data_IF_376710332203
#
_entry.id   IF_376710332203
#
_cell.length_a   1.000
_cell.length_b   1.000
_cell.length_c   1.000
_cell.angle_alpha   90.00
_cell.angle_beta   90.00
_cell.angle_gamma   90.00
#
_symmetry.space_group_name_H-M   'P 1'
#
loop_
_entity.id
_entity.type
_entity.pdbx_description
1 polymer ?
#
# COMPACT_ATOMS: atom_id res chain seq x y z
N UNK A 1 -18.38 -17.70 29.65
CA UNK A 1 -17.64 -18.40 28.61
C UNK A 1 -16.02 -18.22 28.44
N UNK A 2 -15.11 -17.89 28.61
CA UNK A 2 -14.03 -17.02 27.87
C UNK A 2 -13.63 -18.06 26.67
N UNK A 3 -13.96 -17.89 25.77
CA UNK A 3 -13.21 -18.11 24.89
C UNK A 3 -12.26 -17.31 24.58
N UNK A 4 -11.19 -18.11 25.08
CA UNK A 4 -9.36 -18.20 24.33
C UNK A 4 -9.36 -18.57 23.13
N UNK A 5 -9.86 -17.29 22.24
CA UNK A 5 -9.28 -17.51 20.76
C UNK A 5 -7.64 -17.63 21.23
N UNK A 6 -7.19 -18.18 20.57
CA UNK A 6 -5.48 -18.68 20.57
C UNK A 6 -5.21 -17.58 19.63
N UNK A 7 -4.14 -16.69 20.37
CA UNK A 7 -3.12 -15.38 19.83
C UNK A 7 -3.00 -16.04 18.60
N UNK A 8 -2.88 -15.43 17.79
CA UNK A 8 -2.52 -14.78 16.08
C UNK A 8 -1.02 -15.52 15.82
N UNK A 9 -0.35 -16.52 15.33
CA UNK A 9 0.98 -16.48 15.00
C UNK A 9 1.65 -14.98 15.06
N UNK A 10 3.10 -15.27 15.05
CA UNK A 10 4.15 -14.54 14.23
C UNK A 10 3.77 -14.47 12.84
N UNK A 11 3.42 -13.94 12.14
CA UNK A 11 2.96 -13.81 10.42
C UNK A 11 4.41 -12.98 9.87
N UNK A 12 4.84 -13.85 8.92
CA UNK A 12 5.94 -13.98 8.11
C UNK A 12 5.75 -14.25 6.59
N UNK A 13 5.89 -12.87 5.66
CA UNK A 13 5.22 -12.74 4.65
C UNK A 13 6.17 -11.88 3.55
N UNK A 14 6.19 -11.72 2.15
CA UNK A 14 7.16 -10.90 1.83
C UNK A 14 6.67 -9.64 2.30
N UNK A 15 5.83 -8.99 2.86
CA UNK A 15 6.02 -7.61 3.35
C UNK A 15 6.41 -7.33 4.78
N UNK A 16 7.18 -8.71 5.44
CA UNK A 16 7.71 -8.47 6.71
C UNK A 16 7.46 -8.94 7.84
N UNK A 17 7.31 -8.93 8.69
CA UNK A 17 7.03 -9.31 9.93
C UNK A 17 5.74 -8.72 10.49
N UNK A 18 4.65 -9.53 11.48
CA UNK A 18 3.42 -8.50 11.85
C UNK A 18 3.25 -9.95 12.99
N UNK A 19 2.68 -9.14 14.26
CA UNK A 19 1.92 -9.56 15.25
C UNK A 19 0.97 -9.07 16.48
N UNK A 20 1.07 -9.50 17.52
CA UNK A 20 0.39 -8.85 18.67
C UNK A 20 1.22 -8.11 19.42
N UNK A 21 1.23 -7.41 20.25
CA UNK A 21 2.00 -6.42 20.66
C UNK A 21 2.07 -6.92 22.15
N UNK A 22 3.24 -7.34 22.60
CA UNK A 22 3.62 -8.07 23.74
C UNK A 22 3.36 -9.15 23.68
N UNK A 23 2.94 -10.27 23.10
CA UNK A 23 2.53 -11.73 22.83
C UNK A 23 3.94 -12.33 21.50
N UNK A 24 3.25 -11.84 20.61
CA UNK A 24 3.94 -12.43 19.27
C UNK A 24 4.87 -11.65 18.89
N UNK A 25 4.92 -10.17 18.41
CA UNK A 25 5.58 -8.78 18.06
C UNK A 25 5.97 -8.08 19.34
N UNK A 26 7.85 -8.38 19.63
CA UNK A 26 8.25 -8.11 21.02
C UNK A 26 8.94 -7.42 20.61
N UNK A 27 9.98 -6.34 21.74
CA UNK A 27 11.50 -5.59 21.04
C UNK A 27 12.21 -6.99 20.51
N UNK A 28 12.12 -8.13 21.32
CA UNK A 28 13.22 -8.96 20.92
C UNK A 28 13.33 -9.18 19.66
N UNK A 29 11.80 -9.84 19.47
CA UNK A 29 11.58 -10.37 17.95
C UNK A 29 11.73 -9.56 16.70
N UNK A 30 11.66 -7.92 17.05
CA UNK A 30 12.11 -6.52 16.26
C UNK A 30 13.37 -6.95 16.29
N UNK A 31 14.33 -6.99 17.15
CA UNK A 31 15.77 -7.15 17.34
C UNK A 31 16.15 -8.16 16.19
N UNK A 32 15.93 -9.49 16.54
CA UNK A 32 16.27 -10.42 16.04
C UNK A 32 15.76 -10.53 14.56
N UNK A 33 14.64 -9.81 14.27
CA UNK A 33 14.43 -10.17 12.59
C UNK A 33 15.28 -8.53 11.84
N UNK A 34 15.31 -7.82 13.10
CA UNK A 34 16.44 -6.42 12.26
C UNK A 34 17.99 -6.96 12.15
N UNK A 35 18.63 -7.99 13.04
CA UNK A 35 19.63 -8.69 13.07
C UNK A 35 19.77 -9.20 11.87
N UNK A 36 18.82 -10.01 11.24
CA UNK A 36 18.62 -11.09 10.48
C UNK A 36 18.54 -10.45 8.91
N UNK A 37 18.03 -9.26 8.98
CA UNK A 37 18.12 -8.27 7.81
C UNK A 37 19.85 -7.39 7.39
N UNK A 38 19.90 -7.42 8.59
CA UNK A 38 21.39 -6.99 8.37
C UNK A 38 22.73 -8.17 7.89
N UNK A 39 22.44 -8.65 8.54
CA UNK A 39 23.00 -10.24 7.61
C UNK A 39 22.40 -10.72 6.27
N UNK A 40 21.04 -10.21 5.89
CA UNK A 40 21.06 -10.59 5.02
C UNK A 40 21.80 -9.23 3.82
N UNK A 41 21.39 -8.00 3.76
CA UNK A 41 22.03 -7.27 3.58
C UNK A 41 23.68 -7.32 2.96
N UNK A 42 24.53 -7.64 4.18
CA UNK A 42 25.62 -7.66 4.67
C UNK A 42 26.24 -8.58 3.41
N UNK A 43 25.54 -9.81 3.40
CA UNK A 43 25.73 -10.45 2.25
C UNK A 43 25.94 -10.40 0.85
N UNK A 44 24.55 -9.92 0.52
CA UNK A 44 24.17 -9.09 -0.87
C UNK A 44 25.25 -7.88 -0.75
N UNK A 45 25.29 -7.57 -0.34
CA UNK A 45 26.14 -5.78 -0.48
C UNK A 45 27.54 -6.27 -0.73
N UNK A 46 28.48 -7.31 0.48
CA UNK A 46 29.74 -7.54 0.66
C UNK A 46 30.28 -6.02 1.61
N UNK A 47 29.49 -5.48 2.41
CA UNK A 47 30.02 -4.42 3.11
C UNK A 47 28.69 -4.17 4.22
N UNK A 48 29.22 -3.40 5.70
CA UNK A 48 28.11 -3.15 6.27
C UNK A 48 27.24 -1.82 5.46
N UNK A 49 26.19 -2.25 5.63
CA UNK A 49 24.85 -1.18 5.21
C UNK A 49 24.83 0.08 6.32
N UNK A 50 24.74 0.75 5.83
CA UNK A 50 23.90 2.07 6.33
C UNK A 50 22.17 1.90 5.69
N UNK A 51 21.59 2.00 7.01
CA UNK A 51 19.93 1.63 7.21
C UNK A 51 19.80 3.34 7.60
N UNK A 52 18.31 3.56 7.29
CA UNK A 52 17.17 4.22 7.76
C UNK A 52 16.34 3.27 9.05
N UNK A 53 15.95 3.74 9.97
CA UNK A 53 14.86 3.03 11.13
C UNK A 53 13.63 4.20 10.50
N UNK A 54 12.37 3.82 10.84
CA UNK A 54 11.38 4.98 11.22
C UNK A 54 10.05 4.16 11.76
N UNK A 55 8.72 4.68 12.12
CA UNK A 55 8.01 3.87 12.35
C UNK A 55 6.56 4.85 12.02
N UNK A 56 5.48 4.24 12.42
CA UNK A 56 4.37 4.84 12.35
C UNK A 56 3.69 5.27 13.97
N UNK A 57 2.25 6.15 13.61
CA UNK A 57 2.20 7.07 14.57
C UNK A 57 1.65 5.74 15.98
N UNK A 58 1.75 4.55 16.11
CA UNK A 58 1.19 3.27 17.25
C UNK A 58 1.85 3.50 18.11
N UNK A 59 1.23 3.53 19.16
CA UNK A 59 1.75 4.00 20.64
C UNK A 59 2.75 3.07 21.36
N UNK A 60 2.93 1.23 19.97
CA UNK A 60 3.72 0.35 20.36
C UNK A 60 5.11 0.51 19.45
N UNK A 61 5.10 1.63 18.82
CA UNK A 61 6.30 1.60 17.81
C UNK A 61 7.60 2.55 18.25
N UNK A 62 7.40 3.04 19.57
CA UNK A 62 8.98 4.06 19.81
C UNK A 62 9.73 2.49 20.52
N UNK A 63 9.21 1.45 21.15
CA UNK A 63 10.16 0.27 21.76
C UNK A 63 10.45 -1.07 20.90
N UNK A 64 9.95 -0.44 19.77
CA UNK A 64 9.77 -1.73 18.75
C UNK A 64 11.17 -1.07 17.57
N UNK A 65 11.18 0.62 17.29
CA UNK A 65 11.78 0.90 16.73
C UNK A 65 13.46 1.11 17.47
N UNK A 66 13.41 1.78 18.33
CA UNK A 66 14.63 1.70 19.77
C UNK A 66 15.18 -0.09 19.44
N UNK A 67 14.56 -1.69 19.25
CA UNK A 67 14.90 -2.74 19.48
C UNK A 67 15.90 -2.24 17.74
N UNK A 68 14.74 -2.24 16.96
CA UNK A 68 15.24 -1.93 15.54
C UNK A 68 16.82 -1.54 15.34
N UNK A 69 17.06 -0.11 15.70
CA UNK A 69 18.00 0.74 15.69
C UNK A 69 18.72 0.18 16.57
N UNK A 70 18.80 -0.58 17.94
CA UNK A 70 19.76 -1.43 18.63
C UNK A 70 20.54 -2.28 17.64
N UNK A 71 19.82 -3.28 17.34
CA UNK A 71 19.96 -4.24 16.29
C UNK A 71 21.09 -3.81 15.38
N UNK A 72 20.93 -2.57 14.63
CA UNK A 72 21.89 -2.06 13.36
C UNK A 72 22.67 -1.34 14.30
N UNK A 73 22.51 -0.94 15.54
CA UNK A 73 24.34 -0.32 15.70
C UNK A 73 25.10 -1.33 16.10
N UNK A 74 24.08 -2.54 16.89
CA UNK A 74 25.08 -3.37 17.85
C UNK A 74 25.78 -4.30 16.39
N UNK A 75 25.43 -4.09 15.27
CA UNK A 75 26.17 -4.76 13.99
C UNK A 75 27.05 -3.89 13.37
N UNK A 76 26.92 -2.85 14.05
CA UNK A 76 27.80 -1.67 13.25
C UNK A 76 27.54 -0.83 12.05
N UNK A 77 26.19 -0.84 12.34
CA UNK A 77 25.88 0.16 11.18
C UNK A 77 25.79 1.51 11.39
N UNK A 78 26.06 2.32 10.23
CA UNK A 78 25.38 3.82 10.84
C UNK A 78 24.16 3.75 10.18
N UNK A 79 23.00 4.49 11.42
CA UNK A 79 21.74 4.15 11.14
C UNK A 79 21.16 5.93 11.74
N UNK A 80 20.26 6.29 10.53
CA UNK A 80 19.70 7.27 10.35
C UNK A 80 18.46 7.17 10.93
N UNK A 81 17.56 7.38 12.34
CA UNK A 81 16.51 7.66 12.52
C UNK A 81 15.42 8.70 12.01
N UNK A 82 14.27 8.43 11.46
CA UNK A 82 13.26 9.54 10.41
C UNK A 82 12.33 9.51 11.44
N UNK A 83 11.89 8.91 12.72
CA UNK A 83 10.98 9.29 13.52
C UNK A 83 9.82 8.67 13.24
N UNK A 84 8.86 9.69 13.05
CA UNK A 84 7.30 9.20 12.70
C UNK A 84 7.21 10.05 11.43
N UNK A 85 7.24 9.20 10.78
CA UNK A 85 6.65 8.93 8.68
C UNK A 85 6.14 8.21 8.22
N UNK A 86 5.63 8.55 6.99
CA UNK A 86 4.86 7.69 6.30
C UNK A 86 5.81 6.64 5.41
N UNK A 87 5.05 5.99 4.96
CA UNK A 87 6.18 4.41 4.85
C UNK A 87 6.65 4.90 2.97
N UNK A 88 5.96 5.71 2.26
CA UNK A 88 6.73 6.35 1.09
C UNK A 88 7.44 7.69 1.77
N UNK A 89 7.43 8.18 2.60
CA UNK A 89 8.10 9.21 2.72
C UNK A 89 9.91 8.39 3.30
N UNK A 90 9.77 7.22 3.77
CA UNK A 90 11.44 6.30 4.60
C UNK A 90 11.41 5.63 3.12
N UNK A 91 10.67 5.24 1.98
CA UNK A 91 11.75 4.90 1.16
C UNK A 91 12.17 6.23 0.34
N UNK A 92 11.25 7.48 0.13
CA UNK A 92 12.17 8.65 -0.58
C UNK A 92 13.43 9.38 0.19
N UNK A 93 13.34 8.87 1.36
CA UNK A 93 14.52 9.16 2.37
C UNK A 93 15.73 8.05 2.44
N UNK A 94 15.51 7.09 2.30
CA UNK A 94 16.24 5.60 2.03
C UNK A 94 17.04 6.35 0.66
N UNK A 95 16.50 6.64 -0.42
CA UNK A 95 17.18 7.28 -1.39
C UNK A 95 18.10 8.81 -1.23
N UNK A 96 17.37 9.25 -0.53
CA UNK A 96 17.73 10.61 -0.56
C UNK A 96 19.04 10.80 0.34
N UNK A 97 18.89 9.61 1.32
CA UNK A 97 20.04 9.47 1.90
C UNK A 97 20.96 8.53 1.50
N UNK A 98 21.17 7.74 0.39
CA UNK A 98 22.18 7.07 -0.43
C UNK A 98 22.10 5.68 0.91
N UNK A 99 20.83 5.25 1.58
CA UNK A 99 20.95 4.04 2.35
C UNK A 99 21.02 3.39 1.64
N UNK A 100 21.61 1.74 2.32
CA UNK A 100 21.32 0.60 1.57
C UNK A 100 20.64 -0.11 2.14
N UNK A 101 19.02 0.56 2.60
CA UNK A 101 17.86 0.13 2.77
C UNK A 101 17.45 0.84 4.72
N UNK A 102 16.39 -0.17 4.81
CA UNK A 102 15.74 0.07 6.05
C UNK A 102 14.55 -0.07 6.59
N UNK A 103 14.37 -0.24 7.76
CA UNK A 103 13.25 -1.01 8.16
C UNK A 103 12.35 0.31 9.00
N UNK A 104 10.53 -0.07 8.02
CA UNK A 104 9.51 0.92 8.83
C UNK A 104 9.14 0.13 10.21
N UNK A 105 8.68 0.52 11.26
CA UNK A 105 8.13 -0.36 12.20
C UNK A 105 6.68 0.02 12.08
N UNK A 106 5.41 -0.77 11.39
CA UNK A 106 4.27 -0.62 11.11
C UNK A 106 3.58 -1.86 10.90
N UNK A 107 2.03 -1.71 11.30
CA UNK A 107 1.22 -3.05 10.75
C UNK A 107 0.50 -2.33 9.50
N UNK A 108 0.24 -1.36 8.81
CA UNK A 108 -0.38 -0.83 7.81
C UNK A 108 -1.75 -0.87 8.22
N UNK A 109 -2.88 -1.24 7.88
CA UNK A 109 -4.07 -1.17 8.12
C UNK A 109 -4.84 -2.14 9.38
N UNK A 110 -4.16 -2.52 9.46
CA UNK A 110 -4.18 -3.49 10.79
C UNK A 110 -4.46 -2.61 12.29
N UNK A 111 -5.62 -3.09 13.12
CA UNK A 111 -6.18 -2.38 14.32
C UNK A 111 -4.85 -2.36 14.87
N UNK A 112 -4.89 -1.07 16.28
CA UNK A 112 -3.79 -1.25 17.07
C UNK A 112 -3.06 -1.95 17.86
N UNK A 113 -3.93 -3.61 18.42
CA UNK A 113 -2.91 -4.54 18.68
C UNK A 113 -2.04 -4.77 18.54
N UNK A 114 -1.83 -4.64 16.80
CA UNK A 114 -1.49 -4.95 16.04
C UNK A 114 0.42 -4.48 15.82
N UNK A 115 1.57 -4.77 15.64
CA UNK A 115 2.37 -4.01 14.99
C UNK A 115 3.36 -4.89 13.90
N UNK A 116 4.44 -4.51 13.16
CA UNK A 116 5.28 -5.18 12.53
C UNK A 116 6.49 -4.65 11.79
N UNK A 117 7.29 -5.03 11.23
CA UNK A 117 8.27 -4.57 10.42
C UNK A 117 8.01 -4.58 8.85
N UNK A 118 8.70 -3.42 8.47
CA UNK A 118 8.48 -3.95 6.61
C UNK A 118 10.04 -3.30 6.59
N UNK A 119 10.69 -4.37 5.58
CA UNK A 119 12.14 -4.12 5.36
C UNK A 119 12.02 -2.78 3.93
N UNK A 120 12.67 -2.37 3.66
CA UNK A 120 12.67 -1.62 2.57
C UNK A 120 14.48 -1.99 2.06
N UNK A 121 14.43 -1.70 0.58
CA UNK A 121 16.09 -2.18 0.12
C UNK A 121 16.39 -0.62 -0.30
N UNK A 122 17.81 -0.30 -0.98
CA UNK A 122 18.40 0.77 -0.98
C UNK A 122 17.26 1.32 -2.27
N UNK A 123 16.63 1.16 -2.48
CA UNK A 123 15.88 1.68 -3.78
C UNK A 123 14.43 2.33 -3.06
N UNK A 124 14.60 2.10 -1.55
CA UNK A 124 13.57 2.34 -1.08
C UNK A 124 11.50 1.70 -1.35
N UNK A 125 12.36 0.42 -2.14
CA UNK A 125 11.14 -0.59 -2.29
C UNK A 125 10.63 -1.46 -1.32
N UNK A 126 9.98 -2.56 -1.04
CA UNK A 126 10.27 -3.57 -0.17
C UNK A 126 10.91 -4.41 -1.13
N UNK A 127 11.54 -5.68 -0.44
CA UNK A 127 12.61 -7.04 -1.04
C UNK A 127 11.38 -7.67 -2.04
N UNK A 128 12.28 -7.93 -2.86
CA UNK A 128 11.67 -9.39 -3.61
C UNK A 128 11.14 -10.13 -3.11
N UNK A 129 10.68 -11.41 -3.50
CA UNK A 129 9.50 -12.37 -3.05
C UNK A 129 11.16 -13.57 -2.64
N UNK A 130 12.18 -13.56 -3.15
CA UNK A 130 13.35 -14.45 -3.47
C UNK A 130 14.20 -13.82 -2.25
N UNK A 131 14.47 -12.89 -1.56
CA UNK A 131 15.09 -11.38 -0.79
C UNK A 131 14.20 -11.38 0.88
N UNK A 132 13.17 -11.52 0.35
CA UNK A 132 12.20 -11.45 1.31
C UNK A 132 12.07 -13.12 2.29
N UNK A 133 12.39 -13.90 1.26
CA UNK A 133 12.24 -15.57 1.58
C UNK A 133 13.63 -15.63 2.07
N UNK A 134 14.70 -15.25 2.22
CA UNK A 134 16.23 -15.15 2.61
C UNK A 134 16.20 -14.30 3.82
N UNK A 135 15.57 -13.42 4.19
CA UNK A 135 15.61 -12.66 5.28
C UNK A 135 15.00 -13.69 5.89
N UNK A 136 13.61 -13.94 6.06
CA UNK A 136 12.96 -14.78 6.64
C UNK A 136 13.87 -16.48 7.25
N UNK A 137 14.16 -16.69 6.45
CA UNK A 137 14.92 -17.96 6.39
C UNK A 137 16.18 -17.33 7.57
N UNK A 138 16.71 -16.25 7.09
CA UNK A 138 17.96 -16.29 8.49
C UNK A 138 17.50 -15.69 9.94
N UNK A 139 16.32 -15.15 10.07
CA UNK A 139 15.63 -14.89 11.37
C UNK A 139 14.87 -16.08 11.80
N UNK A 140 14.71 -17.15 10.76
CA UNK A 140 14.27 -18.64 11.79
C UNK A 140 15.60 -19.41 12.16
N UNK A 141 16.70 -19.12 11.57
CA UNK A 141 18.16 -19.89 11.78
C UNK A 141 18.83 -18.66 12.97
N UNK A 142 18.27 -17.43 13.49
CA UNK A 142 18.66 -16.87 14.21
C UNK A 142 20.35 -16.39 13.65
N UNK A 143 20.50 -16.22 12.24
CA UNK A 143 21.38 -15.20 12.01
C UNK A 143 21.68 -13.97 12.39
N UNK A 144 22.85 -14.11 12.85
CA UNK A 144 23.32 -12.28 12.98
C UNK A 144 24.60 -11.81 12.41
N UNK A 145 25.58 -10.84 12.47
CA UNK A 145 26.21 -10.70 12.53
C UNK A 145 27.55 -10.70 14.10
N UNK A 146 28.68 -10.57 14.35
CA UNK A 146 29.34 -10.66 15.27
C UNK A 146 29.34 -8.84 15.57
N UNK A 147 29.20 -8.44 17.17
CA UNK A 147 28.90 -7.32 17.33
C UNK A 147 30.50 -6.62 17.13
N UNK A 148 29.71 -5.55 16.29
CA UNK A 148 31.03 -4.51 16.15
C UNK A 148 30.79 -3.02 16.57
N UNK A 149 31.69 -2.10 17.18
CA UNK A 149 31.27 -0.81 17.70
C UNK A 149 31.50 0.20 17.17
N UNK A 150 31.40 0.12 16.00
CA UNK A 150 31.56 1.11 14.83
C UNK A 150 29.97 2.03 14.19
N UNK A 151 29.08 1.28 15.05
CA UNK A 151 27.86 1.78 14.84
C UNK A 151 27.25 2.97 15.01
N UNK A 152 26.82 3.55 14.55
CA UNK A 152 26.29 4.83 14.81
C UNK A 152 24.50 5.62 14.97
N UNK A 153 24.33 6.29 15.80
CA UNK A 153 22.80 6.47 15.09
C UNK A 153 22.47 8.11 15.18
N UNK A 154 22.16 8.67 14.40
CA UNK A 154 21.83 10.11 14.08
C UNK A 154 20.13 10.50 13.53
N UNK A 155 19.75 11.19 13.68
CA UNK A 155 18.28 11.48 13.79
C UNK A 155 18.08 12.57 12.79
N UNK A 156 16.91 12.21 11.47
CA UNK A 156 16.87 12.81 10.17
C UNK A 156 15.58 13.71 10.32
N UNK A 157 15.01 15.08 10.77
CA UNK A 157 14.13 15.44 10.71
C UNK A 157 13.44 16.00 9.73
N UNK A 158 13.69 15.94 8.38
CA UNK A 158 13.74 16.42 7.48
C UNK A 158 12.97 15.10 5.96
N UNK A 159 12.68 14.53 7.15
CA UNK A 159 11.57 13.72 5.50
C UNK A 159 10.50 13.85 5.18
N UNK A 160 9.21 14.84 6.05
CA UNK A 160 8.52 15.12 5.37
C UNK A 160 8.42 16.30 4.38
N UNK A 161 9.42 16.99 4.50
CA UNK A 161 9.76 18.15 3.63
C UNK A 161 10.37 17.54 2.34
N UNK A 162 11.16 16.70 2.31
CA UNK A 162 12.18 15.68 1.52
C UNK A 162 10.83 15.16 0.13
N UNK A 163 9.89 14.62 1.11
CA UNK A 163 8.60 13.95 0.44
C UNK A 163 7.84 14.69 -0.47
N UNK A 164 7.64 15.78 0.19
CA UNK A 164 6.59 16.64 -0.63
C UNK A 164 7.61 17.78 -1.51
N UNK A 165 8.80 17.96 -1.11
CA UNK A 165 9.27 18.34 -2.05
C UNK A 165 9.51 17.75 -3.84
N UNK A 166 9.68 16.51 -3.70
CA UNK A 166 9.49 15.22 -4.39
C UNK A 166 7.77 15.44 -5.23
N UNK A 167 6.96 14.99 -4.49
CA UNK A 167 5.99 15.25 -5.26
C UNK A 167 5.43 16.92 -5.66
N UNK A 168 5.66 17.83 -4.97
CA UNK A 168 5.64 19.25 -5.42
C UNK A 168 6.13 19.14 -7.20
N UNK A 169 7.25 18.67 -7.26
CA UNK A 169 8.45 18.62 -8.16
C UNK A 169 7.93 17.80 -9.52
N UNK A 170 7.08 17.06 -9.11
CA UNK A 170 6.04 15.91 -10.04
C UNK A 170 5.28 16.34 -10.81
N UNK A 171 4.64 17.50 -10.40
CA UNK A 171 3.79 18.58 -10.52
C UNK A 171 3.89 19.86 -11.34
N UNK A 172 3.02 20.20 -11.52
CA UNK A 172 3.03 21.76 -11.85
C UNK A 172 1.88 22.64 -10.50
N UNK A 173 2.49 23.01 -9.20
CA UNK A 173 1.57 23.09 -8.49
C UNK A 173 0.76 24.59 -8.32
N UNK A 174 0.98 25.81 -9.29
CA UNK A 174 0.97 26.92 -9.27
C UNK A 174 -0.77 26.74 -9.74
N UNK A 175 -1.22 26.06 -10.88
CA UNK A 175 -2.33 26.29 -11.09
C UNK A 175 -3.32 25.70 -10.04
N UNK A 176 -2.89 24.72 -9.18
CA UNK A 176 -3.56 23.84 -8.32
C UNK A 176 -3.70 24.70 -7.00
N UNK A 177 -2.67 25.53 -6.74
CA UNK A 177 -3.31 27.08 -5.80
C UNK A 177 -4.14 27.76 -5.89
N UNK A 178 -4.04 28.11 -7.06
CA UNK A 178 -5.21 29.15 -7.79
C UNK A 178 -6.65 29.22 -7.87
N UNK A 179 -6.69 27.71 -7.67
CA UNK A 179 -8.37 26.84 -7.49
C UNK A 179 -8.95 27.32 -6.08
N UNK A 180 -7.74 27.09 -5.26
CA UNK A 180 -7.95 26.99 -3.34
C UNK A 180 -9.08 26.49 -3.38
N UNK A 181 -9.08 24.80 -3.85
CA UNK A 181 -9.97 23.83 -3.19
C UNK A 181 -9.92 23.82 -1.95
N UNK A 182 -11.32 23.48 -1.17
CA UNK A 182 -11.44 22.99 -0.14
C UNK A 182 -11.94 21.56 0.20
N UNK A 183 -10.88 21.09 1.21
CA UNK A 183 -10.75 19.94 1.01
C UNK A 183 -10.86 19.38 3.04
N UNK A 184 -11.55 18.26 2.79
CA UNK A 184 -11.62 17.23 4.33
C UNK A 184 -10.15 16.15 3.89
N UNK A 185 -9.29 16.06 4.76
CA UNK A 185 -8.47 15.20 5.05
C UNK A 185 -8.72 14.60 6.38
N UNK A 186 -8.85 13.21 6.75
CA UNK A 186 -8.83 12.59 7.73
C UNK A 186 -7.21 11.50 7.40
N UNK A 187 -6.60 11.78 8.47
CA UNK A 187 -5.29 11.22 8.24
C UNK A 187 -5.28 10.26 9.75
N UNK A 188 -6.23 9.21 10.61
CA UNK A 188 -6.76 8.77 11.28
C UNK A 188 -5.80 8.28 12.67
N UNK A 189 -5.11 9.63 12.68
CA UNK A 189 -3.85 10.05 13.66
C UNK A 189 -2.92 9.29 13.36
N UNK A 190 -2.72 9.10 11.59
CA UNK A 190 -1.39 8.18 11.40
C UNK A 190 -0.57 8.82 11.28
N UNK A 191 0.65 8.34 10.61
CA UNK A 191 1.81 8.92 10.17
C UNK A 191 1.20 9.88 9.21
N UNK A 192 0.60 10.12 7.92
CA UNK A 192 0.51 11.08 7.36
C UNK A 192 -0.08 12.53 7.59
N UNK A 193 -0.39 12.57 9.27
CA UNK A 193 -1.16 13.58 9.80
C UNK A 193 -0.13 14.93 9.05
N UNK A 194 1.14 14.95 9.42
CA UNK A 194 1.86 16.21 8.95
C UNK A 194 2.42 16.24 7.63
N UNK A 195 2.47 15.30 7.09
CA UNK A 195 2.83 15.34 5.67
C UNK A 195 1.69 15.82 4.58
N UNK A 196 0.82 15.05 5.02
CA UNK A 196 -0.68 15.08 4.11
C UNK A 196 -1.08 17.08 4.58
N UNK A 197 -1.26 17.49 5.18
CA UNK A 197 -1.85 18.61 5.91
C UNK A 197 -0.70 19.39 5.46
N UNK A 198 0.93 19.41 5.74
CA UNK A 198 1.21 20.25 4.95
C UNK A 198 1.56 20.36 3.29
N UNK A 199 1.43 19.48 2.47
CA UNK A 199 1.24 19.53 1.26
C UNK A 199 0.15 20.22 0.65
N UNK A 200 -1.33 19.25 1.37
CA UNK A 200 -2.08 20.22 0.23
C UNK A 200 -2.41 21.88 1.17
N UNK A 201 -2.11 22.53 1.98
CA UNK A 201 -1.40 23.50 2.45
C UNK A 201 -0.94 24.42 1.83
N UNK A 202 0.29 23.62 0.91
CA UNK A 202 1.53 23.99 -0.16
C UNK A 202 0.55 24.36 -1.31
N UNK A 203 -0.43 23.47 -1.52
CA UNK A 203 -0.90 23.18 -2.89
C UNK A 203 -1.97 24.44 -2.95
N UNK A 204 -1.86 25.36 -1.83
CA UNK A 204 -3.29 26.28 -1.25
C UNK A 204 -4.68 26.14 -0.92
N UNK A 205 -4.71 24.67 -0.81
CA UNK A 205 -6.02 24.17 0.02
C UNK A 205 -6.30 25.09 0.89
N UNK A 206 -7.71 24.96 0.85
CA UNK A 206 -8.59 25.50 2.26
C UNK A 206 -8.67 23.83 3.13
N UNK A 207 -8.03 23.53 3.86
CA UNK A 207 -8.16 22.29 4.78
C UNK A 207 -8.85 22.24 6.30
N UNK A 208 -9.87 20.93 6.51
CA UNK A 208 -10.10 20.55 7.40
C UNK A 208 -9.69 19.31 7.87
N UNK A 209 -8.91 19.59 8.93
CA UNK A 209 -8.16 18.32 9.32
C UNK A 209 -8.61 17.25 10.09
N UNK A 210 -9.52 16.24 9.99
CA UNK A 210 -9.38 15.03 11.09
C UNK A 210 -8.39 13.96 11.33
N UNK A 211 -9.04 13.89 12.29
CA UNK A 211 -7.98 12.93 13.31
C UNK A 211 -6.72 12.90 12.93
N UNK A 212 -6.05 14.55 12.77
CA UNK A 212 -4.91 15.17 12.07
C UNK A 212 -3.72 15.06 14.01
N UNK A 213 -3.54 14.51 14.55
CA UNK A 213 -2.57 14.40 15.95
C UNK A 213 -2.17 12.75 15.42
N UNK A 214 -0.61 12.38 15.21
CA UNK A 214 -0.20 11.16 15.35
C UNK A 214 0.39 10.63 16.18
N UNK A 215 -1.19 10.04 17.14
CA UNK A 215 -0.85 9.68 18.27
C UNK A 215 -1.24 8.32 18.31
N UNK A 216 -1.43 7.73 17.15
CA UNK A 216 -1.60 6.05 16.87
C UNK A 216 -3.22 5.72 17.84
N UNK A 217 -3.61 6.54 18.34
CA UNK A 217 -4.98 6.49 18.64
C UNK A 217 -5.94 5.86 17.49
N UNK A 218 -6.39 5.19 16.56
CA UNK A 218 -6.69 5.17 15.45
C UNK A 218 -8.23 5.89 15.82
N UNK A 219 -9.43 6.60 15.42
CA UNK A 219 -10.74 7.37 15.74
C UNK A 219 -11.77 6.15 14.63
N UNK A 220 -11.73 5.27 14.36
CA UNK A 220 -12.39 4.37 13.27
C UNK A 220 -11.04 3.28 12.92
N UNK A 221 -12.33 2.10 12.28
CA UNK A 221 -11.14 1.40 11.97
C UNK A 221 -10.29 1.57 10.59
N UNK A 222 -8.86 0.84 10.87
CA UNK A 222 -7.74 1.77 9.80
C UNK A 222 -7.91 1.42 8.32
N UNK A 223 -8.70 0.51 7.95
CA UNK A 223 -9.06 0.18 6.49
C UNK A 223 -9.98 0.97 6.15
N UNK A 224 -9.71 2.05 4.78
CA UNK A 224 -10.26 3.13 4.52
C UNK A 224 -11.25 2.31 3.56
N UNK A 225 -12.33 2.27 3.70
CA UNK A 225 -13.49 1.51 3.44
C UNK A 225 -14.94 2.22 3.65
N UNK A 226 -15.70 2.38 3.06
CA UNK A 226 -17.12 2.94 2.94
C UNK A 226 -17.85 2.55 4.63
N UNK A 227 -17.95 1.91 4.90
CA UNK A 227 -18.52 1.86 6.95
C UNK A 227 -17.07 2.56 7.58
N UNK A 228 -16.03 2.56 7.27
CA UNK A 228 -15.61 3.90 8.37
C UNK A 228 -15.17 4.57 8.19
N UNK A 229 -15.33 5.83 6.60
CA UNK A 229 -15.48 6.83 6.35
C UNK A 229 -16.54 7.86 6.44
N UNK A 230 -17.67 7.45 7.02
CA UNK A 230 -18.72 7.88 7.52
C UNK A 230 -18.71 9.55 7.87
N UNK A 231 -17.76 9.73 9.19
CA UNK A 231 -17.56 11.09 9.37
C UNK A 231 -16.46 11.63 8.09
N UNK A 232 -15.78 11.32 7.73
CA UNK A 232 -15.01 12.33 6.45
C UNK A 232 -16.63 12.39 5.18
N UNK A 233 -16.94 11.86 5.05
CA UNK A 233 -18.61 12.06 4.16
C UNK A 233 -19.43 13.26 4.89
N UNK A 234 -19.52 13.18 6.12
CA UNK A 234 -20.54 13.88 6.91
C UNK A 234 -19.59 15.42 6.88
N UNK A 235 -18.31 15.47 6.92
CA UNK A 235 -17.42 16.81 7.04
C UNK A 235 -17.22 17.39 5.65
N UNK A 236 -17.20 16.28 4.50
CA UNK A 236 -17.12 16.87 2.84
C UNK A 236 -18.83 17.90 3.19
N UNK A 237 -19.55 17.60 3.12
CA UNK A 237 -21.09 17.90 2.76
C UNK A 237 -20.89 19.17 3.74
N UNK A 238 -20.73 19.15 5.01
CA UNK A 238 -20.84 20.31 6.12
C UNK A 238 -19.64 21.50 5.76
N UNK A 239 -18.60 20.93 5.14
CA UNK A 239 -17.53 21.95 5.03
C UNK A 239 -17.60 22.42 3.83
N UNK A 240 -18.56 21.65 3.09
CA UNK A 240 -18.85 22.40 1.66
C UNK A 240 -17.31 22.58 0.97
N UNK A 241 -16.78 21.12 1.05
CA UNK A 241 -15.62 20.85 0.73
C UNK A 241 -15.51 20.17 -1.13
N UNK A 242 -14.71 20.42 -1.99
CA UNK A 242 -14.42 19.90 -3.16
C UNK A 242 -14.18 18.36 -3.26
N UNK A 243 -13.72 18.01 -2.05
CA UNK A 243 -12.84 16.82 -2.20
C UNK A 243 -12.67 16.70 -0.65
N UNK A 244 -12.84 15.00 -0.42
CA UNK A 244 -12.18 14.15 0.79
C UNK A 244 -11.40 13.11 0.69
N UNK A 245 -9.95 13.46 1.90
CA UNK A 245 -9.11 12.07 1.33
C UNK A 245 -9.25 11.22 2.55
N UNK A 246 -9.05 10.43 2.83
CA UNK A 246 -8.63 9.58 3.70
C UNK A 246 -7.56 8.58 3.89
N UNK A 247 -6.52 8.66 4.86
CA UNK A 247 -5.19 7.76 4.32
C UNK A 247 -5.24 6.68 5.73
N UNK A 248 -4.65 5.50 5.53
CA UNK A 248 -4.50 4.41 6.29
C UNK A 248 -3.54 5.05 7.27
N UNK A 249 -2.65 4.07 8.79
CA UNK A 249 -2.15 4.72 9.15
C UNK A 249 -0.59 5.21 8.74
N UNK A 250 0.29 4.02 8.05
CA UNK A 250 1.20 4.31 7.25
C UNK A 250 1.03 5.22 5.86
N UNK A 251 0.07 5.80 5.77
CA UNK A 251 -0.02 6.78 4.67
C UNK A 251 0.21 6.04 3.61
N UNK A 252 -0.17 4.44 3.15
CA UNK A 252 0.80 3.91 2.03
C UNK A 252 -0.51 4.18 0.99
N UNK A 253 -1.87 4.35 1.52
CA UNK A 253 -3.28 4.05 0.93
C UNK A 253 -3.76 5.59 0.27
N UNK A 254 -4.96 5.92 -0.39
CA UNK A 254 -5.76 6.84 -0.40
C UNK A 254 -6.96 6.44 -0.45
N UNK A 255 -7.84 6.97 -0.01
CA UNK A 255 -9.63 6.77 -0.39
C UNK A 255 -10.00 8.27 -0.70
N UNK A 256 -10.47 8.12 -1.64
CA UNK A 256 -11.23 9.59 -2.25
C UNK A 256 -12.74 9.65 -2.09
N UNK A 257 -13.33 10.80 -1.48
CA UNK A 257 -14.82 10.97 -1.22
C UNK A 257 -15.06 12.46 -1.99
N UNK A 258 -15.94 12.20 -2.82
CA UNK A 258 -16.65 13.82 -3.85
C UNK A 258 -17.35 14.59 -3.04
N UNK A 259 -17.42 15.84 -3.88
CA UNK A 259 -17.87 16.86 -3.01
C UNK A 259 -19.53 16.46 -2.35
N UNK A 260 -20.13 15.50 -2.90
CA UNK A 260 -21.46 15.38 -2.20
C UNK A 260 -21.56 14.01 -0.81
N UNK A 261 -19.65 13.60 -0.94
CA UNK A 261 -19.79 13.12 0.47
C UNK A 261 -19.74 11.50 0.06
N UNK A 262 -19.83 11.10 -1.26
CA UNK A 262 -20.23 9.99 -1.68
C UNK A 262 -18.31 8.98 -1.89
N UNK A 263 -17.94 8.13 -1.20
CA UNK A 263 -17.07 7.03 -1.06
C UNK A 263 -17.19 6.03 -2.93
N UNK A 264 -16.29 6.25 -3.62
CA UNK A 264 -16.82 5.38 -4.86
C UNK A 264 -15.77 4.08 -4.81
N UNK A 265 -15.36 4.18 -4.02
CA UNK A 265 -14.38 2.24 -3.61
C UNK A 265 -12.48 2.19 -4.16
N UNK A 266 -12.00 2.15 -3.73
CA UNK A 266 -10.52 1.99 -3.38
C UNK A 266 -9.55 2.10 -5.02
N UNK A 267 -10.61 1.18 -6.28
CA UNK A 267 -10.11 1.37 -7.21
C UNK A 267 -9.95 2.56 -7.81
N UNK A 268 -11.04 3.12 -7.62
CA UNK A 268 -10.95 5.13 -8.33
C UNK A 268 -9.71 5.97 -7.91
N UNK A 269 -9.34 5.89 -6.95
CA UNK A 269 -7.84 6.52 -6.54
C UNK A 269 -6.75 6.01 -7.65
N UNK A 270 -6.41 5.09 -7.95
CA UNK A 270 -5.42 4.51 -9.17
C UNK A 270 -5.83 5.41 -10.03
N UNK A 271 -7.07 5.07 -10.91
CA UNK A 271 -7.97 5.24 -12.14
C UNK A 271 -7.56 7.05 -12.09
N UNK A 272 -8.03 7.81 -11.39
CA UNK A 272 -8.19 8.72 -11.06
C UNK A 272 -6.64 9.24 -11.31
N UNK A 273 -5.59 8.91 -10.38
CA UNK A 273 -4.35 9.66 -10.52
C UNK A 273 -3.91 9.11 -12.00
N UNK A 274 -3.73 7.94 -12.71
CA UNK A 274 -3.46 7.46 -13.63
C UNK A 274 -4.14 7.94 -14.88
N UNK A 275 -5.48 8.36 -15.08
CA UNK A 275 -6.25 9.48 -15.95
C UNK A 275 -5.27 10.66 -16.01
N UNK A 276 -4.85 11.69 -14.85
CA UNK A 276 -4.23 12.69 -14.98
C UNK A 276 -2.84 12.69 -15.28
N UNK A 277 -2.15 11.37 -14.86
CA UNK A 277 -0.60 11.24 -15.19
C UNK A 277 -0.27 11.10 -16.55
N UNK A 278 -1.45 10.23 -17.16
CA UNK A 278 -1.57 9.82 -18.97
C UNK A 278 -1.64 10.92 -19.53
N UNK A 279 -2.49 11.81 -18.95
CA UNK A 279 -2.52 13.12 -20.09
C UNK A 279 -1.24 13.72 -20.33
N UNK A 280 -0.02 13.82 -19.60
CA UNK A 280 0.84 14.67 -19.71
C UNK A 280 1.90 13.41 -20.33
N UNK A 281 1.63 11.96 -19.81
CA UNK A 281 2.72 11.03 -20.58
C UNK A 281 1.73 9.89 -21.35
N UNK A 282 1.55 10.63 -22.92
CA UNK A 282 1.18 9.17 -23.54
C UNK A 282 2.12 8.79 -23.86
N UNK A 283 1.83 7.15 -24.68
CA UNK A 283 2.94 6.39 -25.24
C UNK A 283 3.78 5.53 -23.93
N UNK A 284 3.62 5.56 -22.41
CA UNK A 284 4.32 4.98 -21.87
C UNK A 284 3.06 3.57 -21.14
N UNK A 285 3.43 3.48 -20.21
CA UNK A 285 2.66 1.98 -19.74
C UNK A 285 2.53 1.89 -18.58
N UNK A 286 1.24 1.72 -18.12
CA UNK A 286 0.59 1.09 -16.37
C UNK A 286 1.24 -0.20 -16.21
N UNK A 287 1.55 -0.16 -14.47
CA UNK A 287 1.06 -1.71 -14.05
C UNK A 287 0.50 -1.50 -12.91
N UNK A 288 -0.28 -2.81 -12.71
CA UNK A 288 -1.02 -3.15 -11.60
C UNK A 288 -0.92 -4.43 -11.29
N UNK A 289 -1.74 -5.21 -9.93
CA UNK A 289 -2.16 -6.56 -9.78
C UNK A 289 -2.79 -7.06 -10.82
N UNK A 290 -3.52 -8.58 -10.07
CA UNK A 290 -4.35 -9.04 -11.11
C UNK A 290 -5.19 -8.76 -10.64
N UNK A 291 -5.59 -8.73 -9.29
CA UNK A 291 -6.60 -8.25 -8.16
C UNK A 291 -7.26 -6.93 -8.91
N UNK A 292 -6.80 -5.83 -9.60
CA UNK A 292 -6.79 -4.40 -9.91
C UNK A 292 -8.50 -4.80 -10.89
N UNK A 293 -9.20 -3.43 -11.02
CA UNK A 293 -10.32 -3.17 -11.43
C UNK A 293 -9.81 -3.43 -13.01
N UNK A 294 -10.68 -3.55 -14.11
CA UNK A 294 -10.52 -3.28 -15.68
C UNK A 294 -10.64 -1.76 -15.98
N UNK A 295 -11.16 -0.58 -15.19
CA UNK A 295 -11.27 0.47 -15.31
C UNK A 295 -9.72 1.04 -15.19
N UNK A 296 -8.95 0.39 -14.83
CA UNK A 296 -7.83 1.10 -15.46
C UNK A 296 -6.67 0.50 -16.84
N UNK A 297 -7.77 -0.49 -17.13
CA UNK A 297 -7.42 -0.63 -18.46
C UNK A 297 -8.07 0.08 -19.38
N UNK A 298 -9.35 0.66 -19.64
CA UNK A 298 -10.21 1.71 -19.96
C UNK A 298 -9.11 2.64 -20.05
N UNK A 299 -8.83 3.08 -19.04
CA UNK A 299 -8.38 4.72 -19.28
C UNK A 299 -6.69 4.60 -19.97
N UNK A 300 -6.03 3.21 -19.13
CA UNK A 300 -4.88 3.65 -19.74
C UNK A 300 -4.56 3.21 -21.88
N UNK A 301 -5.81 2.93 -22.22
CA UNK A 301 -6.12 2.63 -23.80
C UNK A 301 -6.48 3.86 -24.14
N UNK A 302 -7.57 5.13 -23.36
CA UNK A 302 -7.78 6.09 -23.73
C UNK A 302 -6.41 6.83 -24.51
N UNK A 303 -5.35 6.81 -23.73
CA UNK A 303 -4.21 7.13 -23.90
C UNK A 303 -3.04 6.38 -24.63
N UNK A 304 -3.09 5.52 -25.26
CA UNK A 304 -2.56 4.66 -26.19
C UNK A 304 -2.01 3.78 -25.03
N UNK A 305 -1.73 4.07 -24.00
CA UNK A 305 -1.04 3.15 -23.37
C UNK A 305 -1.34 1.58 -22.95
N UNK A 306 -0.28 0.96 -22.43
CA UNK A 306 -0.51 -0.63 -22.47
C UNK A 306 -0.38 -0.71 -20.64
N UNK A 307 -1.35 -1.61 -20.08
CA UNK A 307 -1.52 -1.74 -18.94
C UNK A 307 -0.79 -3.52 -18.62
N UNK A 308 0.12 -3.72 -17.83
CA UNK A 308 0.52 -4.67 -17.69
C UNK A 308 0.18 -4.95 -15.78
N UNK A 309 0.26 -6.86 -15.96
CA UNK A 309 -0.03 -7.07 -14.42
C UNK A 309 0.57 -8.00 -14.29
N UNK A 310 1.09 -7.87 -12.69
CA UNK A 310 1.64 -8.87 -12.08
C UNK A 310 0.94 -9.76 -10.52
N UNK A 311 1.78 -10.24 -10.13
CA UNK A 311 1.23 -10.89 -8.96
C UNK A 311 0.48 -9.81 -8.19
N UNK A 312 0.12 -10.18 -6.97
CA UNK A 312 -0.63 -9.07 -5.86
C UNK A 312 0.62 -9.09 -5.07
N UNK A 313 0.70 -7.81 -4.43
CA UNK A 313 1.82 -7.28 -3.70
C UNK A 313 2.44 -5.83 -4.58
N UNK A 314 2.89 -4.84 -3.52
CA UNK A 314 3.39 -3.78 -4.24
C UNK A 314 4.72 -3.77 -4.61
N UNK A 315 5.42 -5.16 -4.29
CA UNK A 315 6.97 -5.23 -4.89
C UNK A 315 7.07 -5.73 -6.03
N UNK A 316 5.61 -6.66 -6.01
CA UNK A 316 5.51 -7.40 -7.53
C UNK A 316 5.24 -6.14 -8.37
N UNK A 317 4.19 -5.20 -8.17
CA UNK A 317 3.72 -4.13 -9.19
C UNK A 317 4.91 -3.20 -9.64
N UNK A 318 5.91 -3.06 -8.61
CA UNK A 318 7.24 -1.98 -8.57
C UNK A 318 8.37 -2.70 -9.71
N UNK A 319 8.16 -3.77 -9.39
CA UNK A 319 9.11 -4.73 -10.29
C UNK A 319 8.64 -4.71 -11.68
N UNK A 320 7.23 -4.88 -11.99
CA UNK A 320 6.52 -4.86 -12.89
C UNK A 320 7.10 -3.68 -13.64
N UNK A 321 6.78 -2.40 -13.20
CA UNK A 321 7.08 -1.07 -13.53
C UNK A 321 8.41 -0.87 -14.25
N UNK A 322 9.25 -1.70 -13.25
CA UNK A 322 10.53 -0.87 -14.19
C UNK A 322 11.09 -2.07 -15.07
N UNK A 323 10.78 -3.19 -15.20
CA UNK A 323 10.72 -4.06 -16.53
C UNK A 323 10.27 -3.47 -17.30
N UNK A 324 9.03 -2.87 -17.32
CA UNK A 324 8.33 -2.27 -18.60
C UNK A 324 8.39 -1.18 -18.79
N UNK A 325 9.49 0.20 -17.80
CA UNK A 325 9.49 1.16 -18.23
C UNK A 325 7.93 1.84 -17.95
N UNK A 326 7.19 1.46 -16.99
CA UNK A 326 6.30 2.03 -16.45
C UNK A 326 6.18 3.50 -15.47
N UNK A 327 5.42 4.50 -15.84
CA UNK A 327 5.61 5.63 -15.16
C UNK A 327 4.62 5.91 -14.15
N UNK A 328 3.97 5.35 -14.13
CA UNK A 328 2.44 5.24 -12.93
C UNK A 328 2.34 3.68 -12.78
N UNK A 329 1.77 3.22 -11.59
CA UNK A 329 1.15 1.70 -11.16
C UNK A 329 0.40 2.06 -9.92
N UNK A 330 -0.15 0.56 -9.46
CA UNK A 330 -0.42 0.80 -8.25
C UNK A 330 -1.41 -0.29 -8.01
N UNK A 331 -2.31 -0.67 -7.02
CA UNK A 331 -2.84 -1.31 -6.88
C UNK A 331 -4.55 -0.61 -6.26
N UNK A 332 -5.58 -2.08 -7.13
CA UNK A 332 -6.65 -1.15 -6.46
C UNK A 332 -7.20 -1.22 -5.28
N UNK A 333 -6.40 -1.20 -4.39
CA UNK A 333 -6.13 -1.05 -2.23
C UNK A 333 -6.00 0.50 -1.94
N UNK A 334 -6.30 2.01 -3.44
CA UNK A 334 -6.14 3.31 -2.88
C UNK A 334 -4.99 3.21 -3.01
N UNK A 335 -3.58 1.98 -3.01
CA UNK A 335 -2.50 2.55 -3.37
C UNK A 335 -1.78 3.30 -4.59
N UNK A 336 -1.18 4.19 -4.90
CA UNK A 336 -0.57 4.83 -5.95
C UNK A 336 1.07 4.57 -6.14
N UNK A 337 1.53 4.23 -6.70
CA UNK A 337 3.24 4.13 -7.05
C UNK A 337 3.55 5.36 -8.47
N UNK A 338 4.28 6.11 -8.31
CA UNK A 338 4.62 7.32 -8.91
C UNK A 338 6.40 6.71 -9.40
N UNK A 339 6.91 6.53 -9.76
CA UNK A 339 8.56 6.32 -9.75
C UNK A 339 9.39 7.50 -9.49
N UNK A 340 8.80 8.94 -10.28
CA UNK A 340 9.41 10.05 -10.16
C UNK A 340 9.35 10.81 -8.52
N UNK A 341 8.75 9.82 -7.42
CA UNK A 341 8.37 10.06 -6.35
C UNK A 341 9.04 9.28 -5.72
N UNK A 342 8.78 8.09 -5.69
CA UNK A 342 9.23 7.12 -5.07
C UNK A 342 8.44 5.51 -5.50
N UNK A 343 9.50 4.43 -5.17
CA UNK A 343 8.54 3.65 -5.49
C UNK A 343 7.63 2.16 -4.64
N UNK A 344 7.59 3.02 -3.39
CA UNK A 344 6.30 2.74 -2.36
C UNK A 344 4.77 3.45 -3.03
N UNK A 345 4.08 2.47 -2.27
CA UNK A 345 2.38 3.14 -2.95
C UNK A 345 2.61 4.78 -2.16
N UNK A 346 2.29 6.02 -2.33
CA UNK A 346 1.84 7.00 -1.68
C UNK A 346 0.91 7.73 -1.59
N UNK A 347 0.14 8.10 -0.78
CA UNK A 347 -1.23 8.86 -0.41
C UNK A 347 -0.89 10.32 -1.15
N UNK A 348 0.33 11.04 -0.55
CA UNK A 348 0.47 12.35 -1.02
C UNK A 348 0.25 12.59 -2.75
N UNK A 349 1.10 11.71 -2.88
CA UNK A 349 1.46 11.50 -4.76
C UNK A 349 -0.25 11.52 -5.51
N UNK A 350 -0.67 10.58 -4.67
CA UNK A 350 -2.26 10.55 -5.17
C UNK A 350 -3.58 11.98 -4.70
N UNK A 351 -3.38 12.48 -3.32
CA UNK A 351 -3.83 13.70 -3.63
C UNK A 351 -3.87 14.95 -4.51
N UNK A 352 -2.37 14.97 -4.74
CA UNK A 352 -1.99 15.57 -5.90
C UNK A 352 -2.06 15.77 -7.30
N UNK A 353 -2.03 14.28 -7.41
CA UNK A 353 -2.76 14.28 -8.98
C UNK A 353 -4.58 14.00 -9.06
N UNK A 354 -5.33 13.92 -8.20
CA UNK A 354 -6.46 13.95 -7.86
C UNK A 354 -7.02 15.18 -8.31
N UNK A 355 -6.24 16.03 -7.08
CA UNK A 355 -6.48 17.61 -6.89
C UNK A 355 -6.33 18.39 -8.70
N UNK A 356 -4.95 18.26 -8.86
CA UNK A 356 -4.45 18.37 -10.67
C UNK A 356 -5.45 18.07 -11.70
N UNK A 357 -6.07 16.70 -11.72
CA UNK A 357 -6.88 16.18 -12.47
C UNK A 357 -8.22 17.23 -12.70
N UNK A 358 -9.07 17.34 -11.60
CA UNK A 358 -10.05 18.20 -11.10
C UNK A 358 -9.67 19.62 -11.72
N UNK A 359 -8.45 20.15 -11.22
CA UNK A 359 -8.42 21.07 -11.61
C UNK A 359 -8.34 21.62 -13.44
N UNK A 360 -7.40 20.56 -13.58
CA UNK A 360 -7.58 20.41 -14.92
C UNK A 360 -8.55 20.23 -16.10
N UNK A 361 -9.71 19.36 -15.72
CA UNK A 361 -11.09 19.28 -16.15
C UNK A 361 -12.32 20.21 -15.85
N UNK A 362 -11.73 20.84 -14.71
CA UNK A 362 -12.64 22.24 -14.58
C UNK A 362 -13.86 21.63 -14.06
N UNK A 363 -13.99 20.83 -13.58
CA UNK A 363 -15.14 19.82 -12.96
C UNK A 363 -15.38 19.79 -11.96
N UNK A 364 -16.33 19.28 -11.50
CA UNK A 364 -16.52 18.64 -9.74
C UNK A 364 -15.96 17.05 -10.05
N UNK A 365 -15.35 16.28 -8.98
CA UNK A 365 -15.04 15.02 -8.77
C UNK A 365 -16.07 14.01 -9.41
N UNK A 366 -17.77 13.98 -8.81
CA UNK A 366 -18.43 13.88 -9.22
C UNK A 366 -18.80 13.00 -10.60
N UNK A 367 -18.71 15.02 -11.28
CA UNK A 367 -18.95 14.60 -12.88
C UNK A 367 -17.52 13.56 -13.72
N UNK A 368 -16.59 14.00 -13.17
CA UNK A 368 -15.33 13.03 -13.80
C UNK A 368 -15.16 12.01 -13.38
N UNK A 369 -15.51 10.91 -12.07
CA UNK A 369 -15.98 9.75 -12.03
C UNK A 369 -17.12 9.45 -12.82
N UNK A 370 -18.35 9.66 -12.78
CA UNK A 370 -19.63 9.62 -13.70
C UNK A 370 -19.15 9.49 -15.28
N UNK A 371 -17.94 10.03 -15.75
CA UNK A 371 -17.34 9.78 -17.33
C UNK A 371 -16.99 8.32 -17.17
N UNK A 372 -15.91 7.90 -16.05
CA UNK A 372 -15.55 6.51 -16.39
C UNK A 372 -16.46 5.51 -16.47
N UNK A 373 -16.57 4.18 -16.91
CA UNK A 373 -16.74 3.47 -17.14
C UNK A 373 -17.03 2.60 -15.75
N UNK A 374 -18.44 2.36 -15.03
CA UNK A 374 -18.25 1.64 -13.92
C UNK A 374 -17.79 0.18 -14.19
N UNK A 375 -17.42 -0.69 -13.22
CA UNK A 375 -17.18 -2.12 -12.95
C UNK A 375 -17.92 -2.48 -11.84
N UNK A 376 -18.58 -3.84 -11.67
CA UNK A 376 -18.99 -4.12 -10.12
C UNK A 376 -18.08 -5.14 -10.03
N UNK A 377 -17.59 -5.33 -8.89
CA UNK A 377 -16.69 -5.86 -8.12
C UNK A 377 -17.18 -6.77 -7.33
N UNK A 378 -16.93 -7.98 -7.15
CA UNK A 378 -17.60 -9.28 -5.86
C UNK A 378 -15.99 -9.55 -5.07
N UNK A 379 -15.63 -9.27 -3.93
CA UNK A 379 -14.58 -10.05 -3.12
C UNK A 379 -15.71 -10.77 -1.94
N UNK A 380 -14.36 -12.16 -2.10
CA UNK A 380 -15.20 -13.22 -1.27
C UNK A 380 -13.85 -13.47 -0.74
N UNK A 381 -13.98 -14.04 0.88
CA UNK A 381 -13.40 -14.43 1.44
C UNK A 381 -13.72 -15.46 2.44
N UNK A 382 -12.55 -16.52 2.23
CA UNK A 382 -13.18 -18.41 2.83
C UNK A 382 -12.17 -18.64 3.57
N UNK A 383 -12.40 -19.13 4.69
CA UNK A 383 -11.06 -19.56 5.63
C UNK A 383 -10.54 -21.29 5.09
N UNK A 384 -8.99 -20.82 5.31
CA UNK A 384 -8.79 -22.35 4.69
C UNK A 384 -9.07 -23.93 5.52
N UNK A 385 -9.11 -23.66 6.66
CA UNK A 385 -10.07 -24.81 7.22
C UNK A 385 -10.95 -24.92 6.92
N UNK A 386 -11.48 -24.14 6.60
CA UNK A 386 -13.08 -24.44 6.02
C UNK A 386 -13.06 -25.49 4.97
N UNK A 387 -12.04 -25.10 3.77
CA UNK A 387 -11.65 -25.60 2.56
C UNK A 387 -10.52 -26.75 2.37
N UNK A 388 -10.38 -27.26 4.00
CA UNK A 388 -9.58 -28.27 3.99
C UNK A 388 -7.73 -27.99 3.37
N UNK A 389 -7.38 -26.63 3.67
CA UNK A 389 -6.42 -26.03 3.41
C UNK A 389 -6.05 -25.95 1.99
N UNK A 390 -5.00 -25.33 1.40
CA UNK A 390 -4.43 -25.21 0.22
C UNK A 390 -4.73 -25.56 -0.85
N UNK A 391 -4.53 -27.15 -0.60
CA UNK A 391 -5.11 -28.16 -1.73
C UNK A 391 -6.02 -28.18 -2.44
N UNK A 392 -7.16 -27.96 -1.68
CA UNK A 392 -8.36 -27.48 -2.25
C UNK A 392 -8.46 -26.30 -3.15
N UNK A 393 -7.85 -25.36 -3.01
CA UNK A 393 -7.54 -24.11 -3.81
C UNK A 393 -6.76 -24.45 -5.15
N UNK A 394 -5.90 -25.18 -5.04
CA UNK A 394 -5.03 -25.96 -5.57
C UNK A 394 -5.91 -27.04 -6.93
N UNK A 395 -6.74 -27.84 -5.86
CA UNK A 395 -7.97 -28.93 -7.43
C UNK A 395 -8.96 -27.98 -7.75
N UNK A 396 -9.45 -26.75 -7.34
CA UNK A 396 -10.55 -25.96 -7.79
C UNK A 396 -9.89 -24.98 -8.98
N UNK A 397 -8.48 -24.31 -9.03
CA UNK A 397 -7.49 -23.85 -9.53
C UNK A 397 -7.27 -24.52 -11.11
N UNK A 398 -7.15 -26.01 -10.81
CA UNK A 398 -7.02 -27.18 -12.14
C UNK A 398 -8.34 -27.34 -12.38
N UNK A 399 -9.35 -27.45 -12.22
CA UNK A 399 -10.86 -27.40 -12.72
C UNK A 399 -11.20 -26.11 -13.25
N UNK A 400 -10.84 -25.08 -13.43
CA UNK A 400 -11.12 -23.88 -13.82
C UNK A 400 -10.30 -23.85 -14.90
N UNK A 401 -9.01 -24.04 -14.44
CA UNK A 401 -8.08 -24.27 -16.14
C UNK A 401 -8.11 -24.85 -17.15
N UNK A 402 -8.99 -26.37 -16.53
CA UNK A 402 -9.75 -27.39 -17.24
C UNK A 402 -10.75 -27.07 -18.23
N UNK A 403 -11.82 -26.13 -17.18
CA UNK A 403 -12.65 -25.68 -17.82
C UNK A 403 -13.35 -24.74 -18.85
N UNK A 404 -12.27 -23.69 -18.52
CA UNK A 404 -12.23 -22.57 -19.62
C UNK A 404 -10.78 -22.66 -20.22
N UNK A 405 -9.99 -23.83 -20.51
CA UNK A 405 -9.27 -24.19 -21.26
C UNK A 405 -9.15 -23.13 -22.79
N UNK A 406 -10.04 -22.62 -23.14
CA UNK A 406 -10.46 -21.25 -24.49
C UNK A 406 -10.21 -19.95 -23.75
N UNK A 407 -10.35 -19.46 -22.53
CA UNK A 407 -10.30 -18.57 -22.25
C UNK A 407 -8.63 -17.74 -21.81
N UNK A 408 -8.25 -16.32 -22.09
CA UNK A 408 -7.03 -16.00 -21.61
C UNK A 408 -6.69 -15.99 -19.82
N UNK A 409 -5.90 -16.52 -19.14
CA UNK A 409 -5.40 -16.84 -18.31
C UNK A 409 -4.36 -16.56 -17.85
N UNK A 410 -4.14 -16.18 -16.48
CA UNK A 410 -2.69 -15.75 -15.88
C UNK A 410 -2.62 -16.49 -15.01
N UNK A 411 -1.62 -17.32 -14.53
CA UNK A 411 -1.20 -18.42 -13.48
C UNK A 411 -0.22 -17.68 -12.09
N UNK A 412 0.50 -16.49 -12.47
CA UNK A 412 1.42 -15.75 -11.61
C UNK A 412 1.10 -15.53 -10.22
N UNK A 413 -0.05 -15.81 -9.70
CA UNK A 413 -0.60 -15.40 -8.57
C UNK A 413 -2.03 -16.63 -8.12
N UNK A 414 -1.96 -17.68 -8.09
CA UNK A 414 -3.57 -18.38 -8.20
C UNK A 414 -3.76 -18.42 -9.36
N UNK A 415 -5.21 -18.49 -9.91
CA UNK A 415 -5.49 -18.33 -10.96
C UNK A 415 -6.29 -16.73 -11.51
N UNK A 416 -5.92 -15.83 -12.75
CA UNK A 416 -6.67 -14.92 -12.98
C UNK A 416 -7.82 -15.81 -14.48
N UNK A 417 -8.82 -15.69 -14.54
CA UNK A 417 -9.33 -15.80 -15.85
C UNK A 417 -10.09 -14.59 -16.61
N UNK A 418 -9.84 -14.02 -17.63
CA UNK A 418 -10.76 -13.38 -17.77
C UNK A 418 -12.01 -13.73 -19.60
N UNK A 419 -12.97 -13.18 -19.26
CA UNK A 419 -13.61 -13.47 -20.38
C UNK A 419 -14.23 -12.13 -20.65
N UNK A 420 -15.50 -12.29 -21.95
CA UNK A 420 -15.72 -11.37 -22.50
C UNK A 420 -16.31 -10.30 -21.77
N UNK A 421 -17.28 -10.69 -20.95
CA UNK A 421 -18.04 -10.35 -19.88
C UNK A 421 -17.49 -9.83 -18.79
N UNK A 422 -16.15 -10.12 -18.31
CA UNK A 422 -15.53 -9.98 -16.83
C UNK A 422 -14.46 -10.55 -16.55
N UNK A 423 -14.06 -11.34 -15.26
CA UNK A 423 -13.12 -11.94 -15.37
C UNK A 423 -13.03 -12.19 -13.71
N UNK A 424 -12.59 -13.23 -13.73
CA UNK A 424 -12.46 -14.09 -12.06
C UNK A 424 -10.69 -14.20 -11.89
N UNK A 425 -10.62 -13.88 -10.13
CA UNK A 425 -9.33 -14.30 -9.50
C UNK A 425 -9.30 -15.27 -8.32
N UNK A 426 -8.61 -16.37 -8.34
CA UNK A 426 -8.57 -17.26 -7.32
C UNK A 426 -7.29 -17.31 -7.17
N UNK A 427 -7.33 -17.28 -5.91
CA UNK A 427 -5.82 -17.24 -4.88
C UNK A 427 -5.82 -17.67 -3.51
N UNK A 428 -4.77 -18.28 -2.82
CA UNK A 428 -4.44 -17.92 -1.71
C UNK A 428 -4.16 -17.04 -0.81
N UNK A 429 -4.16 -16.40 0.36
CA UNK A 429 -3.54 -14.82 0.62
C UNK A 429 -1.74 -15.45 1.09
N UNK A 430 -1.25 -14.41 0.72
CA UNK A 430 -0.28 -14.30 1.41
C UNK A 430 0.31 -13.44 2.47
N UNK A 431 -0.61 -13.62 3.51
CA UNK A 431 -0.77 -12.47 4.70
C UNK A 431 -1.76 -13.34 5.50
N UNK A 432 -2.92 -13.97 5.32
CA UNK A 432 -3.67 -14.82 6.49
C UNK A 432 -4.18 -16.02 5.71
N UNK A 433 -4.95 -16.49 6.50
CA UNK A 433 -4.95 -18.26 6.20
C UNK A 433 -6.31 -18.35 5.37
N UNK A 434 -6.66 -17.48 4.66
CA UNK A 434 -7.55 -17.43 4.07
C UNK A 434 -7.88 -17.64 2.06
N UNK A 435 -8.32 -18.08 1.48
CA UNK A 435 -8.51 -18.04 -0.18
C UNK A 435 -9.60 -16.94 -0.45
N UNK A 436 -9.07 -16.21 -1.52
CA UNK A 436 -9.43 -14.89 -1.98
C UNK A 436 -10.51 -15.64 -3.30
N UNK A 437 -11.70 -14.98 -3.55
CA UNK A 437 -12.08 -14.97 -4.88
C UNK A 437 -12.88 -13.99 -5.12
N UNK A 438 -12.38 -13.09 -6.06
CA UNK A 438 -12.86 -12.10 -6.89
C UNK A 438 -13.26 -12.11 -8.07
N UNK A 439 -14.52 -11.85 -8.47
CA UNK A 439 -15.26 -11.78 -9.90
C UNK A 439 -15.31 -9.60 -10.34
N UNK A 440 -15.09 -9.61 -11.15
CA UNK A 440 -15.49 -8.24 -12.01
C UNK A 440 -16.44 -8.57 -13.14
N UNK A 441 -17.09 -8.07 -13.43
CA UNK A 441 -18.42 -7.46 -14.21
C UNK A 441 -18.88 -6.11 -14.72
N UNK A 442 -19.38 -5.36 -15.93
CA UNK A 442 -19.81 -4.55 -16.16
C UNK A 442 -21.19 -4.27 -15.49
N UNK A 443 -21.94 -5.91 -14.41
CA UNK A 443 -22.94 -4.90 -13.69
C UNK A 443 -22.56 -6.55 -12.90
N UNK A 444 -23.77 -5.97 -11.69
CA UNK A 444 -23.63 -6.80 -10.10
C UNK A 444 -24.14 -8.27 -10.12
N UNK A 445 -25.17 -8.62 -11.66
CA UNK A 445 -25.76 -10.04 -11.51
C UNK A 445 -24.83 -10.50 -12.32
N UNK A 446 -24.32 -10.26 -13.04
CA UNK A 446 -22.65 -10.77 -14.02
C UNK A 446 -21.73 -11.17 -13.41
N UNK A 447 -21.37 -10.05 -12.69
CA UNK A 447 -20.21 -10.79 -11.20
C UNK A 447 -20.26 -11.59 -10.64
N UNK A 448 -21.76 -11.57 -9.88
CA UNK A 448 -22.13 -12.76 -9.03
C UNK A 448 -21.73 -13.77 -9.67
N UNK A 449 -22.62 -13.75 -11.17
CA UNK A 449 -22.29 -15.16 -11.60
C UNK A 449 -21.18 -15.54 -12.10
N UNK A 450 -20.45 -14.74 -12.17
CA UNK A 450 -18.53 -15.09 -12.52
C UNK A 450 -18.34 -15.74 -11.05
N UNK A 451 -18.46 -14.62 -10.11
CA UNK A 451 -17.87 -15.44 -8.90
C UNK A 451 -18.53 -17.01 -8.65
N UNK A 452 -20.08 -16.94 -9.02
CA UNK A 452 -20.41 -18.35 -8.36
C UNK A 452 -19.16 -19.69 -9.53
N UNK A 453 -19.22 -19.46 -10.73
CA UNK A 453 -17.89 -20.06 -11.48
C UNK A 453 -17.12 -21.38 -10.38
N UNK A 454 -16.33 -20.14 -9.35
CA UNK A 454 -15.32 -20.83 -8.30
C UNK A 454 -16.34 -21.42 -7.03
N UNK A 455 -16.12 -22.90 -7.52
CA UNK A 455 -16.71 -23.95 -6.42
C UNK A 455 -15.95 -23.60 -4.88
N UNK A 456 -15.45 -22.69 -4.18
CA UNK A 456 -15.22 -22.95 -3.04
C UNK A 456 -16.12 -22.41 -1.77
N UNK A 457 -15.87 -23.36 -0.72
CA UNK A 457 -16.62 -22.90 0.27
C UNK A 457 -18.20 -23.43 0.09
N UNK A 458 -19.10 -23.26 1.19
CA UNK A 458 -20.56 -23.43 1.21
C UNK A 458 -21.00 -21.95 -0.03
N UNK A 459 -21.99 -22.38 -0.28
CA UNK A 459 -22.57 -20.82 -1.76
C UNK A 459 -23.81 -20.81 -0.82
#
# INVERSE_FOLDING_TARGET
MNDTQATPPLMLSVSGVRGIVGETMTPEVAHAFAQAFVAFLFKKLGKLPSLCVARDSRPSGPSLQDAVAKAFIECGCKVTDLGVVATPTAGVMINALHCDGGIIVTASHNPTPWNGLKCLDGDGLAPSKEDAEEIISRFKEKCSLPPNDGGSLEVNTQGNDTHIAKVLGAIDPQPIRDCRFRVVLDSINGAGCESGSKLLELLGCDVMHLNGEPSGEFAHTPEPKAENLTDLSKMVDKFDADVGFAQDPDADRLAVVDETGFYFGEEYTLVLAAHRWLEDHPDTSVATNLSTSRMIDDVAKEYGCTTWRSAVGEANVANAMKEHGCTIGGEGNGGIILPTVCWVRDSLSGMALVLDLMRRRNEKLSSIVQAIKPYEMIKRTIDLEDLGGIPAIEEEIARLEKEYAGATMDNSDGLRIDFDEGWIHVRPSNTEPIARVIAEASDSLTAYKLAKRVKLGKN
#
